data_IF_517534706739
#
_entry.id   IF_517534706739
#
_cell.length_a   1.000
_cell.length_b   1.000
_cell.length_c   1.000
_cell.angle_alpha   90.00
_cell.angle_beta   90.00
_cell.angle_gamma   90.00
#
_symmetry.space_group_name_H-M   'P 1'
#
loop_
_entity.id
_entity.type
_entity.pdbx_description
1 polymer ?
#
# COMPACT_ATOMS: atom_id res chain seq x y z
N UNK A 1 -1.12 -7.40 -16.42
CA UNK A 1 -2.56 -6.95 -16.16
C UNK A 1 -3.88 -8.41 -15.64
N UNK A 2 -4.03 -9.24 -16.33
CA UNK A 2 -4.48 -10.09 -16.08
C UNK A 2 -4.61 -10.90 -14.75
N UNK A 3 -3.15 -10.54 -14.40
CA UNK A 3 -2.78 -11.29 -12.49
C UNK A 3 -4.11 -10.13 -11.66
N UNK A 4 -3.80 -8.79 -11.60
CA UNK A 4 -4.59 -8.23 -10.62
C UNK A 4 -6.24 -8.20 -11.04
N UNK A 5 -6.90 -8.71 -12.01
CA UNK A 5 -7.83 -9.27 -12.45
C UNK A 5 -8.73 -9.94 -11.52
N UNK A 6 -7.61 -11.49 -10.89
CA UNK A 6 -7.22 -12.39 -10.41
C UNK A 6 -7.62 -12.35 -9.04
N UNK A 7 -7.48 -11.14 -8.59
CA UNK A 7 -7.68 -11.16 -6.99
C UNK A 7 -9.37 -11.38 -6.58
N UNK A 8 -9.57 -11.86 -5.97
CA UNK A 8 -11.41 -12.03 -5.42
C UNK A 8 -11.59 -11.49 -4.79
N UNK A 9 -10.48 -11.34 -3.52
CA UNK A 9 -10.71 -10.95 -2.40
C UNK A 9 -10.06 -9.71 -1.58
N UNK A 10 -9.91 -8.46 -1.05
CA UNK A 10 -8.99 -7.64 -0.55
C UNK A 10 -9.41 -6.92 0.82
N UNK A 11 -8.56 -7.00 1.34
CA UNK A 11 -8.63 -5.84 2.55
C UNK A 11 -7.40 -4.85 2.63
N UNK A 12 -7.64 -3.55 3.14
CA UNK A 12 -6.51 -2.55 3.32
C UNK A 12 -5.71 -2.67 4.31
N UNK A 13 -4.67 -2.40 4.61
CA UNK A 13 -3.78 -2.40 5.71
C UNK A 13 -2.85 -3.61 5.76
N UNK A 14 -2.40 -3.89 7.02
CA UNK A 14 -1.17 -4.87 7.22
C UNK A 14 -1.38 -5.54 8.53
N UNK A 15 -1.74 -7.10 8.66
CA UNK A 15 -1.51 -7.69 9.53
C UNK A 15 -0.40 -7.88 10.01
N UNK A 16 -0.39 -8.08 11.78
CA UNK A 16 0.93 -8.06 12.34
C UNK A 16 0.83 -8.90 13.54
N UNK A 17 1.53 -9.29 13.98
CA UNK A 17 1.37 -10.20 15.74
C UNK A 17 2.20 -9.25 16.50
N UNK A 18 1.53 -8.52 17.21
CA UNK A 18 2.41 -8.25 18.53
C UNK A 18 2.41 -8.74 19.82
N UNK A 19 3.26 -8.66 20.72
CA UNK A 19 3.26 -9.04 22.07
C UNK A 19 3.23 -7.63 23.25
N UNK A 20 1.85 -7.99 23.97
CA UNK A 20 1.22 -7.54 24.97
C UNK A 20 1.63 -7.99 26.35
N UNK A 21 2.06 -7.36 27.46
CA UNK A 21 2.05 -8.08 28.89
C UNK A 21 1.06 -7.51 29.41
N UNK A 22 0.21 -8.61 30.06
CA UNK A 22 -1.21 -8.35 31.02
C UNK A 22 -0.74 -7.49 32.26
N UNK A 23 0.34 -7.48 32.75
CA UNK A 23 0.09 -6.66 34.28
C UNK A 23 0.45 -7.54 35.67
N UNK A 24 0.09 -8.85 35.10
CA UNK A 24 -0.08 -9.29 36.65
C UNK A 24 1.63 -10.07 36.69
N UNK A 25 1.73 -9.97 37.62
CA UNK A 25 3.29 -10.71 38.23
C UNK A 25 3.50 -11.56 37.96
N UNK A 26 2.66 -12.86 38.41
CA UNK A 26 2.11 -13.94 38.45
C UNK A 26 2.49 -14.79 37.20
N UNK A 27 2.01 -13.24 35.72
CA UNK A 27 1.96 -14.12 34.60
C UNK A 27 3.10 -14.66 33.78
N UNK A 28 3.42 -15.75 32.93
CA UNK A 28 4.79 -15.91 32.47
C UNK A 28 4.83 -14.89 31.44
N UNK A 29 3.94 -13.99 31.43
CA UNK A 29 4.31 -12.70 30.38
C UNK A 29 5.29 -11.75 30.84
N UNK A 30 5.36 -12.05 32.10
CA UNK A 30 5.98 -10.48 32.76
C UNK A 30 7.16 -10.58 32.36
N UNK A 31 8.01 -11.82 32.70
CA UNK A 31 9.51 -12.57 32.45
C UNK A 31 9.27 -12.77 31.00
N UNK A 32 8.88 -12.78 30.26
CA UNK A 32 8.98 -12.86 28.47
C UNK A 32 8.44 -12.21 27.52
N UNK A 33 8.34 -12.17 26.48
CA UNK A 33 7.89 -11.55 25.36
C UNK A 33 6.57 -10.44 25.15
N UNK A 34 5.57 -11.19 25.53
CA UNK A 34 4.32 -10.72 26.57
C UNK A 34 3.04 -12.20 25.52
N UNK A 35 2.35 -11.54 25.77
CA UNK A 35 0.70 -12.63 24.91
C UNK A 35 0.72 -11.91 24.05
N UNK A 36 0.60 -13.04 22.79
CA UNK A 36 0.01 -12.35 21.19
C UNK A 36 -1.06 -11.71 21.27
N UNK A 37 -0.62 -10.80 20.62
CA UNK A 37 -2.16 -10.19 20.14
C UNK A 37 -2.05 -10.02 18.36
N UNK A 38 -2.92 -10.79 18.22
CA UNK A 38 -3.02 -10.79 16.55
C UNK A 38 -3.81 -9.38 15.80
N UNK A 39 -3.65 -8.38 14.95
CA UNK A 39 -4.22 -7.14 15.11
C UNK A 39 -4.01 -7.64 12.98
N UNK A 40 -4.84 -6.53 12.58
CA UNK A 40 -5.00 -5.76 11.42
C UNK A 40 -4.86 -4.33 11.69
N UNK A 41 -3.89 -3.59 10.97
CA UNK A 41 -4.38 -1.67 11.22
C UNK A 41 -4.44 -1.29 9.68
N UNK A 42 -5.43 -0.72 9.83
CA UNK A 42 -5.30 0.06 8.32
C UNK A 42 -5.97 1.35 8.15
N UNK A 43 -5.83 2.42 6.90
CA UNK A 43 -6.33 3.90 7.20
C UNK A 43 -7.67 4.18 6.41
N UNK A 44 -8.48 4.70 7.63
CA UNK A 44 -9.92 4.88 6.79
C UNK A 44 -10.06 6.33 7.35
N UNK A 45 -10.28 7.07 6.30
CA UNK A 45 -10.66 8.85 6.54
C UNK A 45 -9.89 9.24 7.48
N UNK A 46 -8.33 9.03 6.76
CA UNK A 46 -7.05 9.73 7.25
C UNK A 46 -6.93 8.57 8.79
N UNK A 47 -7.47 8.63 9.52
CA UNK A 47 -7.23 7.62 10.48
C UNK A 47 -7.10 6.63 10.13
N UNK A 48 -5.92 5.98 11.83
CA UNK A 48 -5.51 4.17 11.79
C UNK A 48 -6.26 3.63 12.55
N UNK A 49 -6.90 2.94 11.84
CA UNK A 49 -7.45 1.56 12.68
C UNK A 49 -6.80 0.38 13.22
N UNK A 50 -7.47 0.01 13.79
CA UNK A 50 -7.16 -1.24 14.25
C UNK A 50 -8.34 -2.12 14.66
N UNK A 51 -7.61 -3.42 14.32
CA UNK A 51 -8.90 -4.75 14.97
C UNK A 51 -7.89 -5.99 14.97
N UNK A 52 -8.36 -7.06 15.94
CA UNK A 52 -7.89 -7.68 16.84
C UNK A 52 -8.50 -9.10 15.61
N UNK A 53 -7.57 -10.11 15.17
CA UNK A 53 -7.84 -11.27 14.39
C UNK A 53 -7.93 -12.40 15.62
N UNK A 54 -8.74 -13.30 15.03
CA UNK A 54 -9.30 -14.37 15.52
C UNK A 54 -8.05 -15.69 15.18
N UNK A 55 -7.50 -16.58 15.63
CA UNK A 55 -6.52 -17.31 15.48
C UNK A 55 -7.03 -17.94 14.01
N UNK A 56 -8.41 -18.43 13.93
CA UNK A 56 -9.21 -19.36 12.79
C UNK A 56 -8.56 -18.13 11.55
N UNK A 57 -8.79 -17.05 11.44
CA UNK A 57 -8.99 -16.18 10.32
C UNK A 57 -7.23 -15.55 10.25
N UNK A 58 -6.63 -15.89 10.68
CA UNK A 58 -4.52 -15.30 9.89
C UNK A 58 -4.29 -15.87 8.59
N UNK A 59 -4.79 -17.30 8.32
CA UNK A 59 -4.21 -17.35 7.34
C UNK A 59 -4.79 -16.57 5.66
N UNK A 60 -6.47 -16.23 6.69
CA UNK A 60 -7.19 -15.47 5.34
C UNK A 60 -6.95 -14.30 5.39
N UNK A 61 -6.48 -13.45 6.26
CA UNK A 61 -6.42 -12.15 6.43
C UNK A 61 -4.65 -12.02 6.05
N UNK A 62 -3.74 -12.92 6.12
CA UNK A 62 -2.37 -12.67 5.59
C UNK A 62 -2.50 -12.78 4.00
N UNK A 63 -3.58 -13.12 3.58
CA UNK A 63 -3.64 -13.84 2.13
C UNK A 63 -4.43 -12.51 1.25
N UNK A 64 -5.68 -12.18 1.99
CA UNK A 64 -6.18 -11.22 1.90
C UNK A 64 -6.02 -9.55 1.58
N UNK A 65 -4.59 -9.36 2.60
CA UNK A 65 -3.98 -8.23 3.13
C UNK A 65 -3.14 -7.90 1.95
N UNK A 66 -2.26 -9.02 1.66
CA UNK A 66 -0.79 -9.26 0.79
C UNK A 66 -1.75 -9.18 -1.08
N UNK A 67 -2.84 -9.55 -1.14
CA UNK A 67 -3.19 -9.10 -2.19
C UNK A 67 -4.01 -7.83 -2.50
N UNK A 68 -4.43 -6.89 -1.59
CA UNK A 68 -4.34 -5.68 -1.83
C UNK A 68 -3.16 -5.11 -1.55
N UNK A 69 -1.86 -5.78 -1.11
CA UNK A 69 -0.66 -5.14 -0.79
C UNK A 69 -0.07 -5.16 -2.93
N UNK A 70 -0.11 -5.99 -3.14
CA UNK A 70 0.21 -6.70 -4.75
C UNK A 70 -0.76 -5.80 -5.53
N UNK A 71 -2.13 -5.99 -5.52
CA UNK A 71 -2.56 -4.47 -5.87
C UNK A 71 -1.80 -3.05 -6.07
N UNK A 72 -2.08 -2.76 -5.08
CA UNK A 72 -1.24 -1.51 -4.83
C UNK A 72 -0.17 -0.97 -5.62
N UNK A 73 0.70 -2.13 -5.30
CA UNK A 73 2.14 -1.90 -5.94
C UNK A 73 1.77 -1.65 -7.78
N UNK A 74 0.91 -2.67 -8.23
CA UNK A 74 0.76 -2.53 -9.44
C UNK A 74 -0.13 -1.32 -9.68
N UNK A 75 -0.99 -1.12 -9.05
CA UNK A 75 -1.59 0.60 -9.43
C UNK A 75 -0.30 1.52 -9.17
N UNK A 76 0.67 1.89 -8.35
CA UNK A 76 1.68 2.64 -8.35
C UNK A 76 2.71 2.57 -9.59
N UNK A 77 2.97 1.15 -10.03
CA UNK A 77 3.73 1.01 -11.59
C UNK A 77 3.12 1.39 -12.20
N UNK A 78 1.90 1.60 -12.68
CA UNK A 78 1.10 1.86 -13.60
C UNK A 78 1.01 3.37 -13.78
N UNK A 79 0.88 4.11 -12.39
CA UNK A 79 1.11 5.86 -12.68
C UNK A 79 2.37 6.47 -12.68
N UNK A 80 3.57 5.26 -12.31
CA UNK A 80 5.08 5.91 -12.39
C UNK A 80 4.88 5.64 -14.13
N UNK A 81 4.91 5.12 -14.74
CA UNK A 81 5.01 5.15 -16.36
C UNK A 81 4.01 5.83 -16.92
N UNK A 82 2.71 5.99 -16.64
CA UNK A 82 1.88 6.97 -16.80
C UNK A 82 2.29 8.55 -16.61
N UNK A 83 2.84 9.02 -15.70
CA UNK A 83 3.39 10.17 -15.07
C UNK A 83 4.96 10.23 -16.28
N UNK A 84 5.47 9.48 -16.31
CA UNK A 84 7.21 9.15 -17.09
C UNK A 84 6.76 9.67 -18.51
N UNK A 85 5.58 8.87 -19.36
CA UNK A 85 5.13 9.28 -20.55
C UNK A 85 4.42 10.43 -20.93
N UNK A 86 3.59 11.18 -19.56
CA UNK A 86 3.26 12.79 -19.41
C UNK A 86 4.59 13.42 -19.59
N UNK A 87 5.26 13.47 -19.06
CA UNK A 87 6.78 14.49 -18.79
C UNK A 87 7.34 13.92 -20.14
N UNK A 88 7.47 13.11 -20.57
CA UNK A 88 8.42 13.04 -22.03
C UNK A 88 7.52 13.92 -23.64
N UNK A 89 5.92 13.62 -23.66
CA UNK A 89 5.55 14.31 -24.08
C UNK A 89 5.41 16.23 -24.11
N UNK A 90 5.34 16.38 -22.76
CA UNK A 90 5.50 18.03 -21.97
C UNK A 90 6.99 18.38 -22.55
N UNK A 91 7.75 17.73 -22.70
CA UNK A 91 9.54 18.12 -23.12
C UNK A 91 9.61 18.05 -24.68
N UNK A 92 9.00 17.39 -25.24
CA UNK A 92 8.61 17.56 -27.01
C UNK A 92 7.79 18.19 -27.03
N UNK A 93 7.03 18.59 -26.58
CA UNK A 93 6.02 19.80 -27.10
C UNK A 93 6.85 21.29 -26.81
N UNK A 94 7.67 21.60 -25.53
CA UNK A 94 8.83 22.21 -25.27
C UNK A 94 9.54 22.64 -26.35
N UNK A 95 10.18 21.60 -26.96
CA UNK A 95 10.95 21.53 -27.81
C UNK A 95 10.76 22.24 -29.06
N UNK A 96 9.47 21.91 -29.76
CA UNK A 96 8.71 21.80 -31.00
C UNK A 96 8.49 23.49 -30.77
N UNK A 97 7.87 23.86 -29.75
CA UNK A 97 7.50 25.03 -29.68
C UNK A 97 8.52 25.74 -29.57
N UNK A 98 9.55 25.85 -29.40
CA UNK A 98 11.28 26.39 -29.27
C UNK A 98 11.49 26.77 -30.96
N UNK A 99 11.41 25.38 -31.15
CA UNK A 99 11.81 25.58 -32.90
C UNK A 99 11.11 26.25 -33.82
N UNK A 100 9.29 25.89 -33.47
CA UNK A 100 8.94 26.62 -34.32
C UNK A 100 8.85 28.23 -33.62
N UNK A 101 9.19 28.52 -32.67
CA UNK A 101 9.42 30.60 -32.62
C UNK A 101 10.44 30.83 -33.39
N UNK A 102 11.35 30.30 -33.37
CA UNK A 102 13.09 30.34 -34.17
C UNK A 102 12.54 30.79 -35.65
N UNK A 103 11.90 29.92 -35.88
CA UNK A 103 11.39 29.97 -37.72
C UNK A 103 10.46 31.51 -37.81
N UNK A 104 9.74 31.17 -37.07
CA UNK A 104 8.67 32.96 -37.29
C UNK A 104 9.29 33.69 -35.96
N UNK A 105 9.12 35.12 -36.10
CA UNK A 105 9.27 36.58 -34.53
C UNK A 105 7.87 36.47 -34.93
N UNK A 106 6.87 36.02 -34.41
CA UNK A 106 5.75 36.27 -34.31
C UNK A 106 5.60 37.10 -32.53
N UNK A 107 6.05 36.68 -31.98
CA UNK A 107 6.38 36.86 -30.39
C UNK A 107 7.37 37.37 -29.84
#
# INVERSE_FOLDING_TARGET
MKEILSFRFMIPGAFKIVYCKCGKENCWCYQKKGHPFRRITWTENGLSKTKAIPQKDVDWIKQVTGNYRKFRKKCKEIKELQDGLKNLLEEYGKEIIKKSRQLRDYF
#
